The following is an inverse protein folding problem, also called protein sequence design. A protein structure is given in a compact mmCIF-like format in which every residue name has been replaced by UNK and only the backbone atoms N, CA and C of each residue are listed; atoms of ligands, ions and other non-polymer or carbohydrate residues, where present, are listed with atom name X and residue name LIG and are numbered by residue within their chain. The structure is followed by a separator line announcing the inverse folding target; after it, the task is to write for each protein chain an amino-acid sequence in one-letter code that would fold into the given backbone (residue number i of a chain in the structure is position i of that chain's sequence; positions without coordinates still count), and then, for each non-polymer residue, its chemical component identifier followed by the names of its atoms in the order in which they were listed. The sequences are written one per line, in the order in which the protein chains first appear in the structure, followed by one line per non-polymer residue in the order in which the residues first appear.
data_IF_944286680592
#
_entry.id   IF_944286680592
#
_cell.length_a   1.000
_cell.length_b   1.000
_cell.length_c   1.000
_cell.angle_alpha   90.00
_cell.angle_beta   90.00
_cell.angle_gamma   90.00
#
_symmetry.space_group_name_H-M   'P 1'
#
loop_
_entity.id
_entity.type
_entity.pdbx_description
1 polymer ?
#
# COMPACT_ATOMS: atom_id res chain seq x y z
N UNK A 1 5.90 -25.18 25.15
CA UNK A 1 6.65 -24.08 24.42
C UNK A 1 6.73 -24.42 22.92
N UNK A 2 6.65 -24.04 22.15
CA UNK A 2 6.81 -24.33 20.76
C UNK A 2 8.47 -24.68 20.65
N UNK A 3 9.06 -25.57 19.79
CA UNK A 3 10.41 -25.63 20.15
C UNK A 3 10.81 -25.90 18.28
N UNK A 4 11.93 -25.66 17.88
CA UNK A 4 12.61 -25.51 16.64
C UNK A 4 12.03 -26.50 15.75
N UNK A 5 12.66 -28.37 16.31
CA UNK A 5 12.20 -29.14 15.53
C UNK A 5 10.85 -29.11 15.50
N UNK A 6 9.49 -28.62 16.44
CA UNK A 6 8.08 -28.58 16.00
C UNK A 6 8.07 -27.82 14.74
N UNK A 7 8.48 -26.63 14.11
CA UNK A 7 8.51 -26.20 13.17
C UNK A 7 9.26 -26.68 12.05
N UNK A 8 10.48 -27.04 12.52
CA UNK A 8 11.22 -28.39 11.37
C UNK A 8 10.27 -28.86 10.72
N UNK A 9 9.10 -29.88 11.84
CA UNK A 9 8.29 -30.69 11.45
C UNK A 9 7.14 -30.24 10.24
N UNK A 10 6.51 -29.58 11.05
CA UNK A 10 5.60 -28.90 10.55
C UNK A 10 5.94 -28.27 8.98
N UNK A 11 7.20 -27.67 8.56
CA UNK A 11 7.92 -27.38 7.35
C UNK A 11 7.75 -28.97 6.40
N UNK A 12 8.22 -29.93 7.34
CA UNK A 12 8.43 -30.70 6.42
C UNK A 12 6.78 -31.90 5.51
N UNK A 13 5.94 -31.17 6.95
CA UNK A 13 4.84 -31.99 6.04
C UNK A 13 4.17 -30.80 4.79
N UNK A 14 4.57 -29.97 5.28
CA UNK A 14 3.85 -28.92 4.40
C UNK A 14 3.52 -28.68 2.60
N UNK A 15 4.08 -30.01 2.08
CA UNK A 15 4.29 -29.86 0.70
C UNK A 15 3.01 -31.00 0.45
N UNK A 16 2.15 -31.97 1.54
CA UNK A 16 1.60 -32.90 1.46
C UNK A 16 -0.13 -32.30 1.76
N UNK A 17 0.30 -30.65 2.34
CA UNK A 17 -1.28 -30.27 2.76
C UNK A 17 -2.06 -29.71 1.49
N UNK A 18 -3.60 -29.78 1.43
CA UNK A 18 -4.08 -29.05 0.64
C UNK A 18 -4.37 -27.77 0.07
N UNK A 19 -4.18 -27.09 1.86
CA UNK A 19 -3.52 -25.59 1.16
C UNK A 19 -1.72 -25.50 2.35
N UNK A 20 -1.16 -25.07 1.46
CA UNK A 20 0.23 -25.28 1.65
C UNK A 20 0.55 -23.83 2.77
N UNK A 21 -0.06 -24.12 3.51
CA UNK A 21 -0.47 -22.74 4.83
C UNK A 21 -0.16 -24.00 6.02
N UNK A 22 0.32 -23.48 6.69
CA UNK A 22 0.32 -23.98 7.81
C UNK A 22 0.49 -22.73 9.06
N UNK A 23 -0.72 -22.65 9.92
CA UNK A 23 -0.72 -21.48 10.64
C UNK A 23 -0.17 -21.66 12.09
N UNK A 24 0.83 -21.55 12.51
CA UNK A 24 1.18 -21.87 14.06
C UNK A 24 0.72 -20.65 14.79
N UNK A 25 -0.30 -21.14 16.20
CA UNK A 25 -0.67 -19.89 16.66
C UNK A 25 -0.34 -20.12 18.50
N UNK A 26 0.92 -19.17 18.77
CA UNK A 26 1.14 -19.47 20.14
C UNK A 26 1.10 -18.32 21.05
N UNK A 27 1.44 -18.70 22.30
CA UNK A 27 2.12 -16.98 23.15
C UNK A 27 2.86 -16.30 22.77
N UNK A 28 2.82 -14.70 22.61
CA UNK A 28 3.84 -13.74 22.66
C UNK A 28 4.96 -14.13 23.05
N UNK A 29 6.12 -14.85 22.37
CA UNK A 29 7.08 -14.98 22.70
C UNK A 29 8.22 -15.19 21.30
N UNK A 30 9.38 -13.70 21.93
CA UNK A 30 10.37 -13.36 21.16
C UNK A 30 11.20 -14.41 20.79
N UNK A 31 11.15 -15.84 21.69
CA UNK A 31 12.16 -16.70 21.10
C UNK A 31 11.64 -17.25 19.32
N UNK A 32 10.01 -17.34 19.43
CA UNK A 32 9.31 -17.73 18.11
C UNK A 32 9.97 -16.95 17.02
N UNK A 33 10.04 -15.82 16.90
CA UNK A 33 10.57 -15.03 15.85
C UNK A 33 12.18 -14.94 15.72
N UNK A 34 13.06 -15.40 17.19
CA UNK A 34 14.12 -15.60 17.12
C UNK A 34 14.37 -17.04 16.15
N UNK A 35 13.92 -17.83 16.52
CA UNK A 35 13.54 -19.54 15.84
C UNK A 35 13.63 -19.28 14.56
N UNK A 36 12.40 -18.62 14.03
CA UNK A 36 12.22 -18.57 12.54
C UNK A 36 12.87 -17.17 11.81
N UNK A 37 13.30 -16.94 12.05
CA UNK A 37 15.09 -15.90 11.59
C UNK A 37 15.96 -17.22 11.43
N UNK A 38 16.39 -17.77 12.27
CA UNK A 38 17.20 -19.07 12.22
C UNK A 38 16.97 -19.87 11.57
N UNK A 39 16.14 -20.26 11.28
CA UNK A 39 15.39 -21.44 10.33
C UNK A 39 15.49 -20.78 9.08
N UNK A 40 14.84 -19.33 8.37
CA UNK A 40 15.22 -18.88 7.24
C UNK A 40 17.16 -18.82 7.02
N UNK A 41 17.37 -18.55 7.94
CA UNK A 41 19.08 -18.38 7.27
C UNK A 41 19.39 -19.58 6.91
N UNK A 42 19.24 -21.18 7.66
CA UNK A 42 19.51 -22.05 8.16
C UNK A 42 19.54 -22.58 6.47
N UNK A 43 18.10 -22.62 6.22
CA UNK A 43 17.45 -23.16 4.67
C UNK A 43 17.36 -22.61 3.35
N UNK A 44 17.62 -21.51 3.74
CA UNK A 44 17.67 -20.05 2.63
C UNK A 44 15.65 -19.45 1.95
N UNK A 45 15.48 -19.80 3.22
CA UNK A 45 13.63 -19.71 3.23
C UNK A 45 13.80 -18.11 3.39
N UNK A 46 12.34 -17.42 2.35
CA UNK A 46 12.19 -15.92 2.57
C UNK A 46 11.54 -15.93 4.32
N UNK A 47 11.81 -14.63 4.51
CA UNK A 47 11.28 -14.50 6.43
C UNK A 47 10.58 -12.81 5.83
N UNK A 48 9.49 -12.28 5.87
CA UNK A 48 8.55 -11.62 6.12
C UNK A 48 8.38 -10.83 7.76
N UNK A 49 8.59 -9.95 8.21
CA UNK A 49 8.18 -9.26 9.05
C UNK A 49 6.75 -8.26 8.45
N UNK A 50 5.68 -9.13 8.33
CA UNK A 50 4.26 -8.69 7.71
C UNK A 50 3.44 -7.42 8.36
N UNK A 51 3.92 -7.15 9.76
CA UNK A 51 3.54 -5.79 10.42
C UNK A 51 4.22 -4.78 9.65
N UNK A 52 5.74 -4.72 10.25
CA UNK A 52 6.71 -4.18 9.54
C UNK A 52 6.46 -3.23 7.86
N UNK A 53 6.45 -4.68 7.05
CA UNK A 53 6.22 -4.21 6.02
C UNK A 53 5.25 -3.53 4.97
N UNK A 54 4.09 -4.25 6.08
CA UNK A 54 2.93 -4.11 5.54
C UNK A 54 2.27 -1.90 6.04
N UNK A 55 2.80 -2.03 7.83
CA UNK A 55 2.75 -1.07 8.22
C UNK A 55 3.35 0.10 7.44
N UNK A 56 4.62 0.07 6.85
CA UNK A 56 5.43 1.31 6.15
C UNK A 56 5.00 1.17 4.98
N UNK A 57 3.94 0.31 3.83
CA UNK A 57 2.86 0.91 2.84
C UNK A 57 1.70 1.81 3.23
N UNK A 58 1.38 1.14 4.63
CA UNK A 58 -0.07 2.09 4.94
C UNK A 58 0.09 3.15 5.83
N UNK A 59 1.26 3.29 5.96
CA UNK A 59 1.30 4.91 6.33
C UNK A 59 1.54 5.69 5.74
N UNK A 60 1.45 5.47 4.16
CA UNK A 60 1.28 6.47 3.30
C UNK A 60 0.09 6.96 2.96
N UNK A 61 -1.55 6.12 3.11
CA UNK A 61 -2.77 5.99 3.40
C UNK A 61 -3.77 6.68 4.61
N UNK A 62 -4.30 8.01 4.23
CA UNK A 62 -5.15 8.03 5.26
C UNK A 62 -5.73 6.60 5.72
N UNK A 63 -6.12 6.77 7.06
CA UNK A 63 -6.22 5.57 8.22
C UNK A 63 -7.90 5.30 7.31
N UNK A 64 -8.82 5.70 7.09
CA UNK A 64 -10.04 5.15 6.47
C UNK A 64 -9.63 4.60 5.10
N UNK A 65 -9.10 4.85 4.50
CA UNK A 65 -8.23 4.52 2.75
C UNK A 65 -7.41 2.91 3.14
N UNK A 66 -7.20 2.96 4.11
CA UNK A 66 -6.20 1.47 4.24
C UNK A 66 -6.68 0.44 3.72
N UNK A 67 -8.25 0.06 4.30
CA UNK A 67 -8.92 -0.88 3.85
C UNK A 67 -9.36 -1.58 2.75
N UNK A 68 -8.86 -0.77 1.38
CA UNK A 68 -9.15 -0.65 0.04
C UNK A 68 -7.64 -0.81 -0.69
N UNK A 69 -6.65 -0.69 0.13
CA UNK A 69 -5.35 -1.00 -0.68
C UNK A 69 -4.28 -2.25 0.29
N UNK A 70 -5.08 -2.66 1.33
CA UNK A 70 -4.52 -3.49 2.35
C UNK A 70 -4.03 -5.15 1.89
N UNK A 71 -5.35 -6.06 0.82
CA UNK A 71 -4.85 -7.01 -0.07
C UNK A 71 -4.10 -6.88 -1.10
N UNK A 72 -3.81 -5.38 -1.56
CA UNK A 72 -3.15 -5.57 -3.11
C UNK A 72 -1.64 -5.22 -2.16
N UNK A 73 -1.17 -4.73 -1.39
CA UNK A 73 0.03 -4.00 -0.67
C UNK A 73 0.18 -5.69 0.03
N UNK A 74 -0.53 -6.41 0.79
CA UNK A 74 0.10 -7.75 1.11
C UNK A 74 0.38 -8.74 -0.03
N UNK A 75 -0.28 -8.61 -1.02
CA UNK A 75 0.02 -9.30 -2.53
C UNK A 75 1.44 -9.17 -2.82
N UNK A 76 1.59 -7.43 -2.98
CA UNK A 76 2.69 -6.96 -3.35
C UNK A 76 3.73 -7.40 -2.72
N UNK A 77 3.78 -7.14 -1.43
CA UNK A 77 4.87 -7.46 -0.46
C UNK A 77 5.09 -9.29 -0.47
N UNK A 78 4.33 -9.73 -0.79
CA UNK A 78 4.45 -11.32 -0.76
C UNK A 78 4.96 -11.99 -2.54
N UNK A 79 4.87 -11.00 -3.65
CA UNK A 79 5.60 -11.52 -4.73
C UNK A 79 6.94 -11.15 -4.88
N UNK A 80 7.04 -9.98 -3.69
CA UNK A 80 8.32 -9.52 -3.94
C UNK A 80 10.01 -10.52 -3.50
N UNK A 81 8.80 -11.69 -3.20
CA UNK A 81 9.88 -12.67 -2.29
C UNK A 81 10.30 -14.10 -3.61
N UNK A 82 11.17 -14.55 -3.91
CA UNK A 82 10.83 -15.94 -4.69
C UNK A 82 11.71 -17.41 -3.94
N UNK A 83 11.87 -17.29 -2.86
CA UNK A 83 12.06 -18.07 -2.19
C UNK A 83 11.19 -20.02 -2.23
N UNK A 84 11.89 -21.12 -2.08
CA UNK A 84 10.85 -22.18 -2.31
C UNK A 84 10.21 -22.18 -1.00
N UNK A 85 10.14 -21.47 0.14
CA UNK A 85 9.62 -21.04 1.25
C UNK A 85 8.86 -20.13 1.71
N UNK A 86 8.09 -19.67 2.08
CA UNK A 86 8.25 -18.07 2.72
C UNK A 86 7.54 -18.14 4.20
N UNK A 87 8.40 -17.64 4.83
CA UNK A 87 7.87 -17.35 6.37
C UNK A 87 7.22 -15.83 6.72
N UNK A 88 5.91 -15.74 7.35
CA UNK A 88 5.26 -14.73 7.38
C UNK A 88 5.06 -14.76 9.03
N UNK A 89 5.90 -14.10 9.42
CA UNK A 89 5.99 -13.62 11.16
C UNK A 89 4.76 -12.41 10.88
N UNK A 90 4.48 -12.07 12.61
CA UNK A 90 3.98 -10.78 12.80
C UNK A 90 2.59 -10.65 12.06
N UNK A 91 1.46 -11.35 11.76
CA UNK A 91 0.44 -11.12 10.75
C UNK A 91 -0.48 -10.15 11.82
N UNK A 92 -0.26 -9.72 12.87
CA UNK A 92 -1.36 -9.60 13.76
C UNK A 92 -1.94 -8.23 12.67
N UNK A 93 -1.40 -7.05 11.98
CA UNK A 93 -1.79 -5.97 11.63
C UNK A 93 -2.99 -6.42 10.49
N UNK A 94 -2.93 -7.70 10.16
CA UNK A 94 -4.02 -8.25 9.40
C UNK A 94 -5.38 -8.47 10.43
N UNK A 95 -5.12 -8.19 11.45
CA UNK A 95 -6.62 -8.19 12.34
C UNK A 95 -7.19 -7.28 12.42
N UNK A 96 -6.34 -5.99 12.04
CA UNK A 96 -6.96 -4.95 12.68
C UNK A 96 -8.16 -4.54 12.18
N UNK A 97 -9.02 -4.38 12.58
CA UNK A 97 -11.03 -4.47 12.43
C UNK A 97 -10.84 -2.85 11.52
N UNK A 98 -10.25 -1.68 11.25
CA UNK A 98 -10.32 -0.84 10.43
C UNK A 98 -9.68 -1.17 8.71
N UNK A 99 -9.06 -2.27 8.60
CA UNK A 99 -8.90 -2.97 7.68
C UNK A 99 -9.70 -3.73 6.83
N UNK A 100 -11.02 -3.88 7.44
CA UNK A 100 -11.95 -4.90 7.15
C UNK A 100 -11.88 -5.72 6.49
N UNK A 101 -10.82 -6.67 6.36
CA UNK A 101 -10.66 -7.62 5.55
C UNK A 101 -10.65 -9.09 6.34
N UNK A 102 -11.08 -10.13 5.95
CA UNK A 102 -11.15 -11.19 6.33
C UNK A 102 -9.43 -11.94 6.32
N UNK A 103 -8.86 -11.96 7.42
CA UNK A 103 -7.04 -12.48 7.75
C UNK A 103 -6.88 -13.71 7.02
N UNK A 104 -7.63 -14.79 7.27
CA UNK A 104 -7.57 -16.20 7.50
C UNK A 104 -8.21 -16.11 5.47
N UNK A 105 -8.96 -15.88 4.82
CA UNK A 105 -9.42 -16.36 4.04
C UNK A 105 -8.58 -15.71 2.90
N UNK A 106 -7.91 -14.14 3.58
CA UNK A 106 -6.55 -13.50 2.66
C UNK A 106 -5.30 -14.84 2.26
N UNK A 107 -4.84 -15.10 3.43
CA UNK A 107 -3.69 -16.11 3.76
C UNK A 107 -3.78 -17.27 3.23
N UNK A 108 -5.30 -17.87 3.32
CA UNK A 108 -5.51 -18.87 2.51
C UNK A 108 -5.24 -18.78 0.55
N UNK A 109 -5.89 -17.70 0.28
CA UNK A 109 -5.90 -17.44 -0.95
C UNK A 109 -4.27 -17.00 -1.54
N UNK A 110 -3.46 -16.64 -0.95
CA UNK A 110 -2.16 -16.62 -0.91
C UNK A 110 -1.17 -17.91 -1.10
N UNK A 111 -1.41 -19.16 -0.33
CA UNK A 111 -1.33 -19.91 -0.42
C UNK A 111 -1.21 -20.84 -1.37
N UNK A 112 -2.38 -20.72 -2.15
CA UNK A 112 -2.81 -21.41 -3.73
C UNK A 112 -1.64 -20.80 -4.38
N UNK A 113 -0.73 -19.64 -4.51
CA UNK A 113 0.11 -19.80 -5.00
C UNK A 113 1.60 -19.59 -4.66
N UNK A 114 1.35 -19.33 -3.24
CA UNK A 114 3.03 -19.96 -2.36
C UNK A 114 2.50 -20.83 -1.50
N UNK A 115 3.80 -21.62 -1.30
CA UNK A 115 4.37 -22.47 0.14
C UNK A 115 4.44 -21.38 1.00
N UNK A 116 3.24 -21.54 2.23
CA UNK A 116 3.33 -20.59 3.14
C UNK A 116 3.53 -21.00 4.67
N UNK A 117 4.20 -20.28 5.31
CA UNK A 117 4.36 -20.48 7.05
C UNK A 117 3.83 -19.49 7.59
N UNK A 118 3.08 -19.23 8.37
CA UNK A 118 2.14 -18.02 9.09
C UNK A 118 1.97 -17.97 10.27
N UNK A 119 2.69 -17.11 10.85
CA UNK A 119 2.87 -16.75 12.66
C UNK A 119 1.90 -16.10 13.25
N UNK A 120 0.62 -16.78 14.10
CA UNK A 120 -0.04 -16.14 14.45
C UNK A 120 0.20 -15.82 15.95
N UNK A 121 0.10 -14.67 16.27
CA UNK A 121 0.06 -14.72 18.45
C UNK A 121 -1.26 -14.77 18.33
N UNK A 122 -2.06 -15.85 19.42
CA UNK A 122 -3.11 -16.09 20.47
C UNK A 122 -2.68 -15.68 21.38
N UNK A 123 -3.55 -15.20 22.36
CA UNK A 123 -3.72 -15.35 24.01
C UNK A 123 -4.61 -16.97 24.19
N UNK A 124 -4.98 -17.78 25.03
CA UNK A 124 -5.41 -18.63 24.97
C UNK A 124 -6.85 -18.05 25.68
N UNK A 125 -8.00 -19.08 25.36
CA UNK A 125 -9.28 -18.53 25.09
C UNK A 125 -9.87 -18.19 26.35
N UNK A 126 -11.00 -17.20 26.79
CA UNK A 126 -12.03 -17.13 26.71
C UNK A 126 -12.64 -15.29 26.68
N UNK A 127 -13.32 -14.87 25.27
CA UNK A 127 -13.91 -13.49 25.75
C UNK A 127 -15.02 -14.26 26.58
N UNK A 128 -15.07 -13.19 28.16
CA UNK A 128 -15.70 -12.11 27.74
C UNK A 128 -14.43 -10.90 28.77
N UNK A 129 -13.68 -10.27 27.62
CA UNK A 129 -13.46 -8.76 27.88
C UNK A 129 -13.55 -8.39 26.76
N UNK A 130 -14.39 -7.30 26.98
CA UNK A 130 -14.86 -5.94 25.63
C UNK A 130 -13.36 -5.90 25.25
N UNK A 131 -13.16 -5.14 23.80
CA UNK A 131 -12.41 -4.75 23.58
C UNK A 131 -11.42 -3.78 24.09
N UNK A 132 -12.80 -2.58 24.43
CA UNK A 132 -12.22 -1.39 25.60
C UNK A 132 -11.36 -1.71 26.37
N UNK A 133 -10.87 -3.42 27.33
CA UNK A 133 -10.37 -3.57 28.11
C UNK A 133 -9.01 -3.96 27.54
N UNK A 134 -8.74 -4.41 26.23
CA UNK A 134 -7.65 -5.00 25.06
C UNK A 134 -6.89 -3.47 24.82
N UNK A 135 -8.05 -2.80 24.57
CA UNK A 135 -7.33 -1.41 24.32
C UNK A 135 -6.57 -0.35 25.39
N UNK A 136 -7.28 -0.05 26.77
CA UNK A 136 -6.40 0.03 27.69
C UNK A 136 -5.11 -0.42 28.09
N UNK A 137 -5.40 -2.23 28.13
CA UNK A 137 -3.64 -2.26 28.29
C UNK A 137 -2.42 -2.08 26.80
N UNK A 138 -2.93 -1.67 26.37
CA UNK A 138 -2.27 -1.08 25.05
C UNK A 138 -1.45 0.23 25.33
N UNK A 139 -1.82 0.94 25.79
CA UNK A 139 -1.92 2.42 26.31
C UNK A 139 -0.54 1.75 27.20
N UNK A 140 -0.94 1.30 28.35
CA UNK A 140 0.19 0.92 29.88
C UNK A 140 1.31 0.64 29.44
N UNK A 141 1.54 -0.23 27.99
CA UNK A 141 2.51 -1.00 27.66
C UNK A 141 3.48 -0.67 26.46
N UNK A 142 2.89 -0.07 25.46
CA UNK A 142 3.50 0.41 24.33
C UNK A 142 3.53 1.66 24.37
N UNK A 143 4.46 2.90 23.90
CA UNK A 143 4.62 3.98 23.00
C UNK A 143 3.15 4.20 22.05
N UNK A 144 2.95 4.89 22.12
CA UNK A 144 1.59 5.52 21.29
C UNK A 144 2.09 6.18 20.23
N UNK A 145 1.91 5.93 18.73
CA UNK A 145 2.42 7.44 17.75
C UNK A 145 0.69 6.98 16.96
N UNK A 146 0.01 8.12 16.64
CA UNK A 146 -0.98 8.34 15.70
C UNK A 146 -2.39 7.10 15.81
N UNK A 147 -2.11 6.97 17.21
CA UNK A 147 -3.27 6.20 17.32
C UNK A 147 -2.94 4.56 16.72
N UNK A 148 -1.24 4.52 16.80
CA UNK A 148 -1.22 3.16 16.50
C UNK A 148 -0.23 3.14 17.86
N UNK A 149 0.26 1.66 17.80
CA UNK A 149 1.35 0.98 19.23
C UNK A 149 2.22 0.20 18.73
N UNK A 150 3.79 0.77 19.40
CA UNK A 150 5.09 0.41 18.53
C UNK A 150 5.90 -0.44 19.91
N UNK A 151 6.78 -0.86 19.30
CA UNK A 151 7.78 -1.66 20.06
C UNK A 151 9.13 -0.52 20.56
N UNK A 152 9.21 -0.08 21.52
CA UNK A 152 10.37 1.21 21.93
C UNK A 152 11.66 1.47 20.54
N UNK A 153 12.23 0.13 20.02
CA UNK A 153 13.18 0.32 18.64
C UNK A 153 12.29 0.58 17.54
N UNK A 154 10.81 0.43 17.25
CA UNK A 154 10.22 0.77 16.33
C UNK A 154 9.94 2.53 16.52
N UNK A 155 9.82 2.44 17.59
CA UNK A 155 9.37 4.39 17.74
C UNK A 155 10.39 5.33 17.02
N UNK A 156 11.63 4.92 17.47
CA UNK A 156 12.70 5.83 16.50
C UNK A 156 12.56 5.65 14.98
N UNK A 157 12.40 4.50 14.77
CA UNK A 157 12.12 4.97 12.96
C UNK A 157 11.08 4.98 12.21
N UNK A 158 10.00 5.08 13.12
CA UNK A 158 8.68 5.86 12.88
C UNK A 158 8.41 7.41 13.41
N UNK A 159 9.05 7.66 14.38
CA UNK A 159 9.19 9.23 14.41
C UNK A 159 10.24 9.63 13.60
N UNK A 160 11.18 9.29 13.00
CA UNK A 160 12.03 9.36 11.97
C UNK A 160 11.55 10.04 10.78
N UNK A 161 10.80 8.63 10.39
CA UNK A 161 9.55 9.02 8.97
C UNK A 161 8.59 9.62 9.19
N UNK A 162 7.72 9.84 10.73
CA UNK A 162 6.83 10.73 10.89
C UNK A 162 7.75 12.22 10.83
N UNK A 163 8.64 12.69 11.05
CA UNK A 163 9.36 13.86 10.97
C UNK A 163 9.69 14.15 9.40
N UNK A 164 10.09 12.77 9.02
CA UNK A 164 10.31 13.50 7.23
C UNK A 164 9.00 13.66 6.87
N UNK A 165 7.84 13.22 7.08
CA UNK A 165 6.54 13.39 6.31
C UNK A 165 5.98 14.75 7.10
N UNK A 166 6.23 14.61 8.27
CA UNK A 166 5.74 16.35 8.56
C UNK A 166 6.65 17.76 8.14
N UNK A 167 8.14 17.35 7.76
CA UNK A 167 8.17 18.27 6.73
C UNK A 167 8.05 18.10 5.84
N UNK A 168 7.40 17.65 5.01
CA UNK A 168 7.00 17.54 3.85
C UNK A 168 5.53 18.15 3.62
N UNK A 169 4.48 17.84 5.20
CA UNK A 169 3.25 18.46 5.56
C UNK A 169 3.82 20.16 5.88
N UNK A 170 4.77 20.35 5.97
CA UNK A 170 4.97 22.00 5.85
C UNK A 170 4.86 22.52 4.81
N UNK A 171 5.57 21.66 3.72
CA UNK A 171 5.65 21.66 2.08
C UNK A 171 3.53 21.69 1.79
N UNK A 172 2.93 20.70 2.56
CA UNK A 172 2.01 20.45 2.31
C UNK A 172 1.24 21.67 2.26
N UNK A 173 1.26 22.88 1.74
CA UNK A 173 0.05 23.97 1.41
C UNK A 173 0.40 23.65 0.01
N UNK A 174 1.21 23.74 -0.68
CA UNK A 174 1.43 23.96 -2.19
C UNK A 174 0.56 22.54 -3.10
N UNK A 175 -0.14 22.86 -4.41
CA UNK A 175 -0.51 22.05 -4.83
C UNK A 175 0.36 22.08 -6.16
N UNK A 176 1.17 20.53 -5.94
CA UNK A 176 2.48 20.99 -6.91
C UNK A 176 1.66 19.81 -8.30
N UNK A 177 1.47 18.86 -7.35
CA UNK A 177 0.99 17.59 -8.82
C UNK A 177 -0.68 17.64 -8.33
N UNK A 178 -1.23 16.53 -9.31
CA UNK A 178 -2.40 15.74 -9.04
C UNK A 178 -2.97 15.26 -7.30
N UNK A 179 -1.67 14.12 -7.08
CA UNK A 179 -1.62 13.57 -5.63
C UNK A 179 -2.00 15.12 -4.27
N UNK A 180 -0.94 15.75 -4.24
CA UNK A 180 -0.96 17.25 -3.74
C UNK A 180 -2.59 17.90 -3.46
N UNK A 181 -2.59 18.30 -5.38
CA UNK A 181 -3.96 18.34 -5.24
C UNK A 181 -4.98 17.49 -4.31
N UNK A 182 -5.52 16.71 -4.75
CA UNK A 182 -5.90 15.86 -3.89
C UNK A 182 -6.40 15.91 -2.76
N UNK A 183 -5.30 15.92 -2.02
CA UNK A 183 -4.89 15.87 -0.61
C UNK A 183 -5.68 17.16 -0.21
N UNK A 184 -5.33 18.45 -0.54
CA UNK A 184 -5.63 19.61 -0.58
C UNK A 184 -7.13 19.95 -0.51
N UNK A 185 -7.51 19.15 -1.66
CA UNK A 185 -8.94 19.28 -1.66
C UNK A 185 -9.99 18.30 -0.35
N UNK A 186 -9.51 17.33 0.12
CA UNK A 186 -9.88 16.20 0.84
C UNK A 186 -10.09 17.36 2.38
N UNK A 187 -8.94 17.83 2.42
CA UNK A 187 -8.67 18.39 3.58
C UNK A 187 -9.48 19.58 3.80
N UNK A 188 -9.92 20.88 2.47
CA UNK A 188 -10.38 21.19 2.33
C UNK A 188 -12.40 21.04 2.77
N UNK A 189 -12.80 19.89 1.94
CA UNK A 189 -13.91 19.56 1.88
C UNK A 189 -14.29 18.64 3.23
N UNK A 190 -13.23 18.28 4.02
CA UNK A 190 -13.60 17.85 5.51
C UNK A 190 -13.71 18.46 6.59
N UNK A 191 -13.59 19.73 6.46
CA UNK A 191 -13.84 21.18 7.19
C UNK A 191 -15.51 21.15 6.87
N UNK A 192 -15.91 21.48 5.58
CA UNK A 192 -17.84 21.27 5.32
C UNK A 192 -17.80 21.24 3.67
N UNK A 193 -18.81 20.62 3.63
CA UNK A 193 -19.36 20.72 1.98
C UNK A 193 -19.57 22.01 1.12
N UNK A 194 -18.86 22.21 -0.11
CA UNK A 194 -18.43 23.50 -0.22
C UNK A 194 -18.84 23.60 -2.07
N UNK A 195 -19.19 24.52 -2.47
CA UNK A 195 -19.76 24.54 -3.88
C UNK A 195 -18.04 24.67 -4.92
N UNK A 196 -17.88 24.63 -5.99
CA UNK A 196 -16.73 24.93 -7.02
C UNK A 196 -16.28 26.14 -7.03
N UNK A 197 -17.24 27.27 -6.64
CA UNK A 197 -17.37 28.83 -6.78
C UNK A 197 -16.84 28.88 -5.22
N UNK A 198 -17.04 28.44 -4.36
CA UNK A 198 -15.79 28.32 -2.92
C UNK A 198 -14.48 27.91 -2.90
N UNK A 199 -14.15 26.91 -3.74
CA UNK A 199 -13.20 26.22 -3.84
C UNK A 199 -11.88 26.54 -4.81
N UNK A 200 -12.62 27.22 -6.01
CA UNK A 200 -11.80 27.54 -6.92
C UNK A 200 -10.65 28.71 -6.44
N UNK A 201 -11.42 30.17 -6.25
CA UNK A 201 -10.18 30.82 -5.44
C UNK A 201 -9.08 30.68 -4.80
N UNK A 202 -9.43 29.57 -3.47
CA UNK A 202 -8.48 29.26 -2.70
C UNK A 202 -7.77 28.09 -3.11
N UNK A 203 -8.00 27.37 -4.23
CA UNK A 203 -7.35 25.79 -4.97
C UNK A 203 -6.09 27.03 -6.06
N UNK A 204 -6.57 28.09 -6.81
CA UNK A 204 -5.89 28.99 -7.50
C UNK A 204 -4.40 29.82 -6.84
N UNK A 205 -4.84 29.92 -5.48
CA UNK A 205 -4.27 30.76 -4.08
C UNK A 205 -2.80 29.73 -4.04
N UNK A 206 -3.06 28.10 -3.95
CA UNK A 206 -2.24 27.58 -3.22
C UNK A 206 -1.59 26.39 -4.72
N UNK A 207 -1.95 26.64 -5.85
CA UNK A 207 -1.18 26.18 -7.04
C UNK A 207 0.33 26.68 -7.72
N UNK A 208 0.74 25.51 -7.57
CA UNK A 208 2.49 25.78 -7.58
C UNK A 208 3.12 24.53 -8.56
N UNK A 209 2.13 24.42 -9.92
CA UNK A 209 1.85 22.95 -10.39
C UNK A 209 3.77 23.02 -10.61
N UNK A 210 4.32 21.63 -10.85
CA UNK A 210 5.31 21.45 -11.48
C UNK A 210 5.46 20.87 -13.00
N UNK A 211 6.43 22.06 -13.90
CA UNK A 211 6.79 22.18 -15.14
C UNK A 211 6.13 20.76 -15.97
N UNK A 212 6.64 19.59 -15.63
CA UNK A 212 6.30 18.38 -16.25
C UNK A 212 4.96 17.86 -16.11
N UNK A 213 4.05 18.53 -15.33
CA UNK A 213 2.72 17.90 -14.38
C UNK A 213 1.50 17.89 -15.32
N UNK A 214 0.88 17.59 -16.35
CA UNK A 214 -0.64 17.78 -16.51
C UNK A 214 -1.10 17.82 -15.72
N UNK A 215 -1.41 18.58 -15.06
CA UNK A 215 -2.85 18.87 -13.56
C UNK A 215 -4.13 18.70 -14.21
N UNK A 216 -4.51 17.70 -14.00
CA UNK A 216 -6.69 18.21 -14.14
C UNK A 216 -6.74 19.05 -13.79
N UNK A 217 -8.19 19.90 -14.43
CA UNK A 217 -8.60 21.14 -14.26
C UNK A 217 -9.13 20.60 -12.71
N UNK A 218 -9.53 21.58 -12.38
CA UNK A 218 -10.64 21.80 -10.86
C UNK A 218 -12.04 20.67 -10.92
N UNK A 219 -12.26 20.99 -12.02
CA UNK A 219 -13.60 20.22 -12.39
C UNK A 219 -13.65 18.53 -12.11
N UNK A 220 -12.69 18.33 -12.86
CA UNK A 220 -11.93 16.98 -13.41
C UNK A 220 -11.67 16.35 -12.23
N UNK A 221 -10.67 17.13 -10.60
CA UNK A 221 -10.16 16.39 -9.69
C UNK A 221 -11.36 16.55 -8.67
N UNK A 222 -12.27 17.35 -8.59
CA UNK A 222 -13.63 17.01 -8.42
C UNK A 222 -14.29 15.76 -8.76
N UNK A 223 -14.87 15.87 -10.06
CA UNK A 223 -15.59 14.44 -10.53
C UNK A 223 -14.81 13.24 -10.38
N UNK A 224 -13.40 13.27 -10.15
CA UNK A 224 -13.20 12.01 -10.25
C UNK A 224 -13.00 11.39 -9.08
N UNK A 225 -12.85 12.44 -7.84
CA UNK A 225 -12.49 11.95 -6.51
C UNK A 225 -13.49 12.22 -5.06
N UNK A 226 -14.55 12.89 -5.71
CA UNK A 226 -15.74 13.18 -4.80
C UNK A 226 -16.80 13.45 -5.56
N UNK A 227 -18.01 13.64 -4.48
CA UNK A 227 -19.14 13.60 -4.71
C UNK A 227 -19.70 14.77 -4.20
N UNK A 228 -20.50 15.02 -5.07
CA UNK A 228 -21.98 16.30 -5.31
C UNK A 228 -22.91 16.26 -4.52
N UNK A 229 -23.93 17.40 -3.31
CA UNK A 229 -24.85 16.70 -2.82
C UNK A 229 -25.91 17.77 -4.27
N UNK A 230 -27.50 17.89 -3.98
CA UNK A 230 -27.99 18.50 -4.91
C UNK A 230 -28.10 20.11 -4.76
N UNK A 231 -27.33 20.18 -4.11
CA UNK A 231 -27.02 21.52 -3.72
C UNK A 231 -25.75 22.13 -4.39
N UNK A 232 -25.29 21.24 -5.08
CA UNK A 232 -23.63 21.37 -5.71
C UNK A 232 -22.77 21.41 -5.32
N UNK A 233 -22.44 21.25 -3.72
CA UNK A 233 -21.50 21.04 -2.67
C UNK A 233 -20.73 19.57 -2.71
N UNK A 234 -19.64 19.76 -3.14
CA UNK A 234 -18.45 18.68 -2.91
C UNK A 234 -18.39 18.60 -1.90
N UNK A 235 -18.41 17.04 -1.37
CA UNK A 235 -18.24 16.61 -0.28
C UNK A 235 -16.96 15.33 -0.35
N UNK A 236 -16.16 14.64 0.72
CA UNK A 236 -15.75 13.42 0.73
C UNK A 236 -16.96 12.46 0.98
N UNK A 237 -16.24 11.81 -0.12
CA UNK A 237 -17.57 9.70 -0.32
C UNK A 237 -17.18 9.28 1.09
N UNK A 238 -18.27 8.66 1.56
CA UNK A 238 -18.55 7.57 2.81
C UNK A 238 -17.16 5.90 1.75
N UNK A 239 -16.37 5.62 2.96
CA UNK A 239 -15.94 4.42 2.03
C UNK A 239 -16.68 3.28 1.22
N UNK A 240 -18.14 3.30 1.10
CA UNK A 240 -18.74 2.11 0.62
C UNK A 240 -19.34 3.12 -1.14
N UNK A 241 -19.36 4.50 -1.58
CA UNK A 241 -19.24 5.04 -2.79
C UNK A 241 -18.15 4.92 -3.35
N UNK A 242 -17.01 5.22 -2.38
CA UNK A 242 -15.97 5.20 -3.23
C UNK A 242 -14.95 4.27 -3.76
N UNK A 243 -15.87 3.36 -3.88
CA UNK A 243 -15.58 1.82 -5.05
C UNK A 243 -15.69 2.09 -7.01
N UNK A 244 -16.58 2.87 -6.52
CA UNK A 244 -17.21 3.48 -7.80
C UNK A 244 -16.56 4.68 -8.82
N UNK A 245 -15.98 5.38 -7.94
CA UNK A 245 -15.32 6.79 -8.19
C UNK A 245 -13.89 5.92 -8.69
N UNK A 246 -13.41 5.24 -8.20
CA UNK A 246 -11.99 4.39 -8.08
C UNK A 246 -12.31 3.64 -9.45
N UNK A 247 -13.70 3.39 -9.77
CA UNK A 247 -13.28 2.52 -11.71
C UNK A 247 -13.64 3.36 -12.20
N UNK A 248 -14.53 4.44 -12.09
CA UNK A 248 -14.50 5.77 -13.08
C UNK A 248 -13.42 6.29 -13.42
N UNK A 249 -12.66 6.72 -12.15
CA UNK A 249 -11.27 7.93 -12.12
C UNK A 249 -9.84 6.51 -12.98
N UNK A 250 -10.11 5.27 -12.60
CA UNK A 250 -9.13 4.26 -13.35
C UNK A 250 -8.97 4.19 -14.82
N UNK A 251 -10.92 3.84 -14.94
CA UNK A 251 -11.40 4.37 -16.45
C UNK A 251 -10.40 5.50 -17.39
N UNK A 252 -10.70 7.06 -16.51
CA UNK A 252 -9.87 7.88 -17.05
C UNK A 252 -8.39 8.17 -17.37
N UNK A 253 -7.91 7.51 -16.52
CA UNK A 253 -6.36 7.19 -16.17
C UNK A 253 -6.06 6.41 -17.07
N UNK A 254 -6.49 5.35 -17.60
CA UNK A 254 -6.02 4.34 -18.40
C UNK A 254 -6.52 4.95 -20.04
N UNK A 255 -7.47 5.68 -20.27
CA UNK A 255 -7.94 5.85 -21.41
C UNK A 255 -6.54 7.58 -21.84
N UNK A 256 -6.20 8.24 -20.76
CA UNK A 256 -5.25 8.99 -21.51
C UNK A 256 -3.35 8.39 -21.24
N UNK A 257 -3.66 7.34 -20.31
CA UNK A 257 -2.27 6.50 -20.86
C UNK A 257 -2.17 5.54 -22.76
N UNK A 258 -3.54 5.60 -22.76
CA UNK A 258 -3.45 4.91 -24.09
C UNK A 258 -2.87 6.12 -25.45
N UNK A 259 -3.61 7.86 -24.85
CA UNK A 259 -3.28 8.62 -25.74
C UNK A 259 -1.38 8.94 -25.77
N UNK A 260 -0.79 8.34 -24.54
CA UNK A 260 0.78 8.84 -24.57
C UNK A 260 1.01 7.60 -25.24
N UNK A 261 0.43 6.04 -25.02
CA UNK A 261 1.39 4.97 -25.86
C UNK A 261 1.08 5.66 -27.58
N UNK A 262 -0.14 6.29 -27.79
CA UNK A 262 -0.16 6.22 -29.36
C UNK A 262 0.47 7.39 -29.82
N UNK A 263 0.87 8.25 -29.17
CA UNK A 263 1.69 9.44 -28.93
C UNK A 263 3.29 9.03 -29.64
N UNK A 264 3.93 9.98 -30.22
CA UNK A 264 5.17 9.75 -30.81
C UNK A 264 6.21 11.03 -29.87
N UNK A 265 7.87 10.30 -29.61
CA UNK A 265 8.25 11.67 -28.94
C UNK A 265 8.77 11.30 -27.48
N UNK A 266 9.30 12.14 -27.21
CA UNK A 266 9.12 12.61 -25.49
C UNK A 266 8.09 12.73 -25.10
N UNK A 267 8.32 12.66 -23.65
CA UNK A 267 6.73 13.14 -22.96
C UNK A 267 7.82 14.21 -22.27
N UNK A 268 6.99 15.27 -22.37
CA UNK A 268 7.75 16.94 -21.16
C UNK A 268 6.47 16.97 -20.62
N UNK A 269 5.09 16.94 -20.88
CA UNK A 269 4.30 17.27 -19.94
C UNK A 269 3.18 16.14 -20.12
N UNK A 270 2.77 16.15 -19.13
CA UNK A 270 2.27 14.30 -18.34
C UNK A 270 1.72 14.36 -17.59
N UNK A 271 0.56 13.98 -16.93
CA UNK A 271 -0.13 13.35 -15.81
C UNK A 271 0.58 12.35 -15.09
N UNK A 272 1.16 12.28 -14.47
CA UNK A 272 2.10 11.07 -13.63
C UNK A 272 1.14 10.57 -12.78
N UNK A 273 -0.10 10.51 -12.56
CA UNK A 273 -0.93 9.30 -12.24
C UNK A 273 -1.34 8.43 -13.60
N UNK A 274 -1.61 8.93 -15.11
CA UNK A 274 -1.90 8.01 -15.92
C UNK A 274 -0.78 7.17 -16.02
N UNK A 275 0.55 7.72 -15.93
CA UNK A 275 1.65 6.79 -16.48
C UNK A 275 1.32 5.77 -15.38
N UNK A 276 1.71 5.91 -13.54
CA UNK A 276 1.64 5.03 -12.74
C UNK A 276 -0.02 3.84 -13.08
N UNK A 277 -1.12 4.46 -13.38
CA UNK A 277 -1.76 3.14 -13.49
C UNK A 277 -1.86 2.92 -14.70
N UNK A 278 -1.13 3.29 -16.13
CA UNK A 278 -0.69 2.50 -17.24
C UNK A 278 0.49 1.49 -16.96
N UNK A 279 1.50 2.02 -16.20
CA UNK A 279 2.64 1.07 -15.93
C UNK A 279 2.31 0.19 -14.94
N UNK A 280 1.27 0.13 -14.23
CA UNK A 280 0.49 -1.07 -13.32
C UNK A 280 -0.44 -1.99 -13.89
N UNK A 281 -1.27 -1.57 -14.86
CA UNK A 281 -1.83 -2.20 -16.06
C UNK A 281 -1.26 -3.08 -16.78
N UNK A 282 -0.13 -2.57 -17.59
CA UNK A 282 0.72 -3.31 -18.13
C UNK A 282 1.31 -4.59 -17.66
N UNK A 283 1.82 -4.17 -16.26
CA UNK A 283 2.75 -5.15 -15.49
C UNK A 283 2.10 -6.45 -15.06
N UNK A 284 0.82 -6.51 -14.82
CA UNK A 284 -0.42 -7.20 -15.00
C UNK A 284 -0.49 -7.50 -16.37
N UNK A 285 -0.95 -7.09 -17.33
CA UNK A 285 -1.07 -7.65 -18.26
C UNK A 285 0.29 -8.43 -19.03
N UNK A 286 1.66 -8.26 -18.15
CA UNK A 286 2.99 -8.54 -18.78
C UNK A 286 3.08 -8.29 -20.14
N UNK A 287 3.08 -6.82 -20.34
CA UNK A 287 3.15 -5.57 -21.37
C UNK A 287 4.20 -5.18 -21.00
N UNK A 288 5.93 -5.63 -20.76
CA UNK A 288 6.73 -5.28 -20.29
C UNK A 288 7.25 -4.04 -21.76
N UNK A 289 7.60 -4.57 -22.82
CA UNK A 289 7.83 -3.52 -24.01
C UNK A 289 6.87 -2.12 -23.86
N UNK A 290 5.72 -2.30 -23.70
CA UNK A 290 5.07 -1.01 -23.35
C UNK A 290 5.70 0.11 -22.08
N UNK A 291 5.88 -0.67 -21.05
CA UNK A 291 6.53 -0.10 -19.61
C UNK A 291 7.75 0.30 -20.47
N UNK A 292 8.66 -0.40 -20.64
CA UNK A 292 10.02 0.21 -21.38
C UNK A 292 10.25 1.31 -22.13
N UNK A 293 9.05 1.36 -23.36
CA UNK A 293 9.16 1.92 -24.44
C UNK A 293 8.49 3.70 -24.19
N UNK A 294 7.42 3.50 -22.99
CA UNK A 294 7.02 4.27 -21.88
C UNK A 294 7.86 5.43 -21.37
N UNK A 295 8.79 4.42 -20.44
CA UNK A 295 9.63 4.88 -19.72
C UNK A 295 10.83 5.70 -20.45
N UNK A 296 11.05 5.12 -21.62
CA UNK A 296 12.72 5.84 -22.02
C UNK A 296 12.04 7.09 -22.74
N UNK A 297 10.78 7.73 -22.90
CA UNK A 297 10.25 8.47 -22.91
C UNK A 297 9.92 9.41 -22.23
N UNK A 298 10.04 9.36 -21.19
CA UNK A 298 9.92 9.79 -19.47
C UNK A 298 10.96 10.78 -19.83
N UNK A 299 11.02 12.01 -18.75
CA UNK A 299 12.45 12.95 -18.69
C UNK A 299 12.49 11.70 -17.67
N UNK A 300 14.31 11.58 -17.42
CA UNK A 300 15.17 11.18 -16.25
C UNK A 300 15.14 10.97 -15.17
N UNK A 301 14.54 12.22 -14.36
CA UNK A 301 14.68 13.06 -12.97
C UNK A 301 13.04 12.11 -13.08
N UNK A 302 12.16 12.52 -13.63
CA UNK A 302 10.79 11.97 -13.21
C UNK A 302 11.12 10.35 -12.84
N UNK A 303 11.62 9.59 -13.90
CA UNK A 303 12.00 8.42 -14.18
C UNK A 303 12.74 8.45 -12.48
N UNK A 304 13.71 8.73 -12.17
CA UNK A 304 14.18 8.58 -10.53
C UNK A 304 13.48 8.82 -9.63
N UNK A 305 12.95 9.83 -9.66
CA UNK A 305 12.16 10.78 -8.39
C UNK A 305 10.86 9.91 -8.38
N UNK A 306 10.26 9.42 -9.24
CA UNK A 306 9.06 8.18 -8.69
C UNK A 306 9.61 7.12 -8.42
N UNK A 307 9.48 6.48 -7.27
CA UNK A 307 9.72 4.93 -7.29
C UNK A 307 8.68 4.09 -7.50
N UNK A 308 7.90 4.10 -8.04
CA UNK A 308 6.44 3.44 -8.36
C UNK A 308 6.79 3.41 -9.92
N UNK A 309 7.07 4.04 -10.61
CA UNK A 309 7.33 4.26 -12.14
C UNK A 309 8.71 3.76 -11.77
N UNK A 310 9.83 4.16 -11.34
CA UNK A 310 11.18 3.38 -11.20
C UNK A 310 10.85 2.11 -11.33
N UNK A 311 10.03 1.68 -10.33
CA UNK A 311 10.27 0.20 -9.47
C UNK A 311 9.79 -0.80 -11.25
N UNK A 312 8.64 -0.03 -11.52
CA UNK A 312 8.24 -0.53 -13.01
C UNK A 312 8.89 -1.14 -13.97
N UNK A 313 9.73 0.40 -14.28
CA UNK A 313 10.58 0.40 -15.40
C UNK A 313 11.64 -0.65 -15.15
N UNK A 314 12.72 -0.69 -14.48
CA UNK A 314 13.43 -1.50 -14.19
C UNK A 314 13.29 -3.07 -13.90
N UNK A 315 12.48 -3.14 -13.51
CA UNK A 315 11.64 -4.38 -12.91
C UNK A 315 11.49 -5.03 -14.80
N UNK A 316 10.77 -4.55 -15.79
CA UNK A 316 10.28 -4.35 -17.23
C UNK A 316 11.42 -4.84 -18.08
N UNK A 317 12.78 -3.75 -17.67
CA UNK A 317 13.78 -4.18 -18.29
C UNK A 317 14.51 -5.40 -18.05
N UNK A 318 14.30 -5.88 -16.95
CA UNK A 318 14.82 -7.13 -16.09
C UNK A 318 14.31 -8.13 -16.61
N UNK A 319 13.04 -8.17 -17.02
CA UNK A 319 12.12 -9.21 -17.81
C UNK A 319 12.39 -9.16 -19.26
N UNK A 320 12.49 -8.40 -19.70
CA UNK A 320 13.07 -8.08 -21.29
C UNK A 320 14.08 -8.97 -21.36
N UNK A 321 15.05 -8.78 -20.79
CA UNK A 321 16.56 -8.93 -20.73
C UNK A 321 16.71 -11.11 -20.41
N UNK A 322 15.73 -11.33 -19.69
CA UNK A 322 15.67 -12.54 -19.50
C UNK A 322 15.05 -13.51 -20.64
N UNK A 323 14.14 -12.80 -21.55
CA UNK A 323 13.70 -13.66 -22.58
C UNK A 323 14.59 -13.93 -23.75
N UNK A 324 15.66 -13.39 -23.62
CA UNK A 324 16.62 -13.53 -24.94
C UNK A 324 17.46 -14.51 -24.52
N UNK A 325 17.85 -15.29 -23.84
CA UNK A 325 18.68 -16.16 -22.94
C UNK A 325 18.77 -17.65 -23.55
#
# INVERSE_FOLDING_TARGET
MLKELDIKNAIKILPYKYYKLILIMGLKDRQISGILKKISLEFGYDYINLNLKLSEKLIRLPFDERCFYVEEYVNEIIESYHGSLLILDNIEILFEKHLKINPLLLLKNLSRYRRMLAFHIQKGASIPMGAADFYAGLKQRFPERDGMYFLPDQVIIYDKKRMEMELNDQISFLILDEKTAIQWLRRELEKKPQTYQEIQPKFLQELHQMKHEKLPELLDLLEENFLQDEKGRWYVPDPSKQSDLEKLRKKTLLKEFEEYKNSTGRLKVFRTEAIRAGFKKCWKDKDYATIVKIGERLPESILQEDSSILMYYDNAITRMGEDHV
#
